data_IF_920759638357
#
_entry.id   IF_920759638357
#
_cell.length_a   1.000
_cell.length_b   1.000
_cell.length_c   1.000
_cell.angle_alpha   90.00
_cell.angle_beta   90.00
_cell.angle_gamma   90.00
#
_symmetry.space_group_name_H-M   'P 1'
#
loop_
_entity.id
_entity.type
_entity.pdbx_description
1 polymer ?
#
# COMPACT_ATOMS: atom_id res chain seq x y z
N UNK A 1 17.37 -5.04 0.67
CA UNK A 1 15.85 -5.40 0.51
C UNK A 1 15.49 -4.88 -1.07
N UNK A 2 16.34 -3.61 -1.54
CA UNK A 2 15.58 -3.20 -3.03
C UNK A 2 16.21 -4.36 -4.19
N UNK A 3 17.57 -4.72 -3.80
CA UNK A 3 17.90 -6.03 -4.25
C UNK A 3 16.79 -7.49 -5.22
N UNK A 4 16.32 -7.46 -3.92
CA UNK A 4 14.98 -8.53 -3.68
C UNK A 4 13.49 -7.80 -4.72
N UNK A 5 13.80 -6.86 -4.25
CA UNK A 5 11.96 -5.94 -5.04
C UNK A 5 12.90 -5.74 -6.90
N UNK A 6 13.31 -5.58 -7.19
CA UNK A 6 13.92 -5.58 -8.68
C UNK A 6 13.62 -6.94 -9.08
N UNK A 7 13.70 -8.29 -8.49
CA UNK A 7 12.90 -9.44 -9.30
C UNK A 7 11.59 -9.48 -9.68
N UNK A 8 11.23 -8.42 -8.50
CA UNK A 8 9.60 -8.89 -8.60
C UNK A 8 8.68 -7.77 -9.46
N UNK A 9 7.84 -7.89 -10.30
CA UNK A 9 7.12 -6.75 -11.21
C UNK A 9 5.89 -5.92 -10.17
N UNK A 10 5.65 -6.88 -8.85
CA UNK A 10 4.27 -6.41 -8.31
C UNK A 10 4.87 -6.32 -6.62
N UNK A 11 4.65 -5.41 -6.10
CA UNK A 11 4.39 -5.01 -5.02
C UNK A 11 3.24 -5.16 -4.32
N UNK A 12 2.60 -6.15 -2.96
CA UNK A 12 1.66 -6.02 -2.45
C UNK A 12 1.75 -6.01 -0.72
N UNK A 13 1.41 -4.50 -0.30
CA UNK A 13 1.69 -4.61 0.68
C UNK A 13 0.54 -4.82 2.05
N UNK A 14 0.53 -5.20 2.89
CA UNK A 14 -0.70 -5.47 4.14
C UNK A 14 -0.63 -4.20 5.21
N UNK A 15 -1.23 -3.64 5.75
CA UNK A 15 -1.31 -3.06 6.90
C UNK A 15 -2.04 -3.05 7.65
N UNK A 16 -2.43 -2.96 9.00
CA UNK A 16 -3.40 -2.62 9.68
C UNK A 16 -3.77 -0.98 9.72
N UNK A 17 -4.91 -1.23 9.69
CA UNK A 17 -6.00 0.41 9.69
C UNK A 17 -5.64 0.69 11.28
N UNK A 18 -5.19 1.75 11.52
CA UNK A 18 -5.12 2.23 12.97
C UNK A 18 -4.87 4.16 13.00
N UNK A 19 -6.57 4.27 13.57
CA UNK A 19 -6.31 5.89 13.99
C UNK A 19 -6.52 6.54 12.35
N UNK A 20 -7.65 5.71 11.24
CA UNK A 20 -8.15 6.13 10.18
C UNK A 20 -7.65 6.42 9.19
N UNK A 21 -6.58 5.44 9.24
CA UNK A 21 -4.89 5.67 8.63
C UNK A 21 -4.27 4.38 8.14
N UNK A 22 -2.71 3.88 7.34
CA UNK A 22 -2.25 2.95 7.79
C UNK A 22 -1.86 3.04 9.06
N UNK A 23 -0.65 1.82 9.40
CA UNK A 23 0.25 1.82 10.32
C UNK A 23 1.05 2.71 10.10
N UNK A 24 1.61 3.37 11.54
CA UNK A 24 2.88 3.90 11.62
C UNK A 24 4.06 3.61 10.63
N UNK A 25 4.36 2.13 11.04
CA UNK A 25 5.60 1.35 10.65
C UNK A 25 5.75 1.49 8.68
N UNK A 26 4.40 1.38 8.33
CA UNK A 26 4.12 1.38 6.69
C UNK A 26 4.20 3.15 6.41
N UNK A 27 3.70 4.08 7.32
CA UNK A 27 3.80 5.42 7.08
C UNK A 27 5.37 5.71 7.09
N UNK A 28 6.18 5.73 8.39
CA UNK A 28 7.61 5.57 8.00
C UNK A 28 8.38 4.94 7.13
N UNK A 29 8.21 3.78 6.77
CA UNK A 29 8.98 3.20 5.01
C UNK A 29 8.12 3.81 4.27
N UNK A 30 7.17 4.34 4.06
CA UNK A 30 6.84 4.99 2.87
C UNK A 30 7.19 6.89 2.94
N UNK A 31 7.40 7.43 3.75
CA UNK A 31 8.24 8.55 4.16
C UNK A 31 9.80 8.85 3.65
N UNK A 32 10.46 7.01 3.79
CA UNK A 32 11.81 7.24 3.86
C UNK A 32 12.10 6.70 2.39
N UNK A 33 11.46 6.49 1.57
CA UNK A 33 11.01 5.75 0.47
C UNK A 33 11.95 7.11 -1.18
N UNK A 34 11.19 7.89 -0.98
CA UNK A 34 11.47 8.82 -1.77
C UNK A 34 12.50 9.55 -1.45
N UNK A 35 13.50 9.44 -0.22
CA UNK A 35 14.71 9.84 0.50
C UNK A 35 16.05 9.01 -0.07
N UNK A 36 15.68 7.87 -0.57
CA UNK A 36 16.62 7.03 -1.20
C UNK A 36 16.42 6.80 -2.75
N UNK A 37 17.75 7.02 -3.20
CA UNK A 37 18.43 7.13 -4.53
C UNK A 37 17.90 5.15 -4.61
N UNK A 38 18.10 4.39 -3.88
CA UNK A 38 17.98 2.78 -4.34
C UNK A 38 15.98 2.74 -4.41
N UNK A 39 15.18 3.35 -4.15
CA UNK A 39 13.96 2.68 -4.14
C UNK A 39 13.72 3.24 -6.21
N UNK A 40 14.18 3.88 -6.67
CA UNK A 40 14.32 4.37 -8.01
C UNK A 40 13.75 2.56 -9.13
N UNK A 41 14.49 1.42 -8.19
CA UNK A 41 13.93 0.29 -8.24
C UNK A 41 11.94 0.12 -8.43
N UNK A 42 11.98 1.57 -7.77
CA UNK A 42 10.00 1.37 -8.14
C UNK A 42 9.14 1.27 -9.35
N UNK A 43 10.06 2.29 -10.16
CA UNK A 43 9.00 2.59 -11.34
C UNK A 43 8.86 1.78 -12.33
N UNK A 44 7.73 1.54 -12.60
CA UNK A 44 7.11 1.17 -13.61
C UNK A 44 6.48 -0.39 -12.89
N UNK A 45 6.46 -0.64 -11.35
CA UNK A 45 6.68 -1.34 -10.38
C UNK A 45 4.81 -1.66 -10.26
N UNK A 46 3.85 -2.62 -10.63
CA UNK A 46 2.74 -2.54 -9.80
C UNK A 46 2.22 -2.73 -8.18
N UNK A 47 1.79 -1.32 -7.74
CA UNK A 47 0.80 -1.65 -6.12
C UNK A 47 -0.31 -2.08 -5.76
N UNK A 48 -0.22 -3.17 -5.31
CA UNK A 48 -1.72 -3.31 -4.07
C UNK A 48 -1.46 -3.31 -3.03
N UNK A 49 -2.33 -2.08 -1.89
CA UNK A 49 -2.31 -2.13 -0.98
C UNK A 49 -3.47 -2.75 -0.40
N UNK A 50 -3.51 -3.76 0.48
CA UNK A 50 -4.38 -4.35 1.62
C UNK A 50 -4.37 -3.48 2.63
N UNK A 51 -5.44 -2.85 3.11
CA UNK A 51 -5.47 -2.43 4.87
C UNK A 51 -6.69 -3.19 5.97
N UNK A 52 -6.64 -3.49 6.93
CA UNK A 52 -7.54 -4.24 7.46
C UNK A 52 -8.15 -3.20 8.98
N UNK A 53 -9.00 -3.18 9.40
CA UNK A 53 -9.20 -2.71 10.78
C UNK A 53 -10.87 -3.01 11.30
N UNK A 54 -10.97 -2.49 12.18
CA UNK A 54 -11.90 -2.70 13.05
C UNK A 54 -13.62 -2.27 12.49
N UNK A 55 -13.25 -1.14 12.35
CA UNK A 55 -14.57 -0.28 11.34
C UNK A 55 -14.02 0.92 10.55
N UNK A 56 -13.49 0.66 9.32
CA UNK A 56 -12.80 2.10 8.92
C UNK A 56 -14.18 2.11 8.08
N UNK A 57 -14.57 3.78 8.14
CA UNK A 57 -15.21 4.39 7.49
C UNK A 57 -15.33 4.79 5.93
N UNK A 58 -15.53 5.63 5.33
CA UNK A 58 -15.45 6.07 3.73
C UNK A 58 -14.31 6.81 3.84
N UNK A 59 -14.10 7.72 4.99
CA UNK A 59 -13.19 8.31 5.08
C UNK A 59 -11.95 8.27 4.81
N UNK A 60 -11.80 6.70 5.90
CA UNK A 60 -10.34 5.85 5.59
C UNK A 60 -9.97 5.15 4.42
N UNK A 61 -11.42 4.88 4.25
CA UNK A 61 -11.01 4.63 2.73
C UNK A 61 -10.27 5.46 1.71
N UNK A 62 -10.74 6.74 1.31
CA UNK A 62 -10.27 7.76 0.69
C UNK A 62 -9.23 8.17 1.61
N UNK A 63 -9.09 8.63 2.83
CA UNK A 63 -7.20 8.63 3.48
C UNK A 63 -6.47 8.03 2.67
N UNK A 64 -6.64 6.08 2.97
CA UNK A 64 -5.61 5.18 2.91
C UNK A 64 -5.44 5.13 0.70
N UNK A 65 -6.79 5.56 0.25
CA UNK A 65 -6.40 5.56 -1.55
C UNK A 65 -5.77 6.51 -1.74
N UNK A 66 -5.61 7.77 -1.50
CA UNK A 66 -5.11 9.10 -1.60
C UNK A 66 -3.57 8.71 -0.79
N UNK A 67 -3.19 8.20 0.09
CA UNK A 67 -1.79 7.74 0.67
C UNK A 67 -1.06 7.34 -0.75
N UNK A 68 -1.81 5.80 -1.06
CA UNK A 68 -1.26 4.60 -2.14
C UNK A 68 -1.41 5.63 -3.64
N UNK A 69 -2.39 6.42 -3.79
CA UNK A 69 -1.76 7.24 -5.29
C UNK A 69 -0.85 7.72 -4.84
N UNK A 70 -0.41 8.57 -4.02
CA UNK A 70 0.50 9.79 -3.92
C UNK A 70 2.29 8.92 -3.55
N UNK A 71 1.90 8.17 -3.26
CA UNK A 71 3.31 6.71 -3.14
C UNK A 71 3.55 6.63 -4.74
N UNK A 72 2.30 6.24 -5.42
CA UNK A 72 2.34 5.70 -6.91
C UNK A 72 2.91 6.79 -7.58
N UNK A 73 2.39 7.74 -7.81
CA UNK A 73 2.95 8.95 -8.25
C UNK A 73 4.63 9.48 -8.25
N UNK A 74 4.98 9.28 -7.36
CA UNK A 74 6.22 10.06 -6.50
C UNK A 74 7.03 9.17 -7.23
N UNK A 75 6.57 7.42 -6.85
CA UNK A 75 7.49 6.99 -7.13
C UNK A 75 7.49 6.01 -8.34
N UNK A 76 6.81 6.53 -9.88
CA UNK A 76 6.63 6.29 -11.24
C UNK A 76 5.82 4.72 -10.89
N UNK A 77 5.05 4.41 -9.81
CA UNK A 77 4.20 3.09 -9.90
C UNK A 77 2.97 2.83 -10.61
N UNK A 78 2.20 1.62 -10.50
CA UNK A 78 1.32 1.39 -10.99
C UNK A 78 0.19 1.16 -10.15
N UNK A 79 -0.78 2.07 -9.57
CA UNK A 79 -1.72 1.39 -8.79
C UNK A 79 -2.54 0.27 -9.26
N UNK A 80 -2.88 -0.79 -8.66
CA UNK A 80 -3.58 -1.59 -9.47
C UNK A 80 -4.19 -1.64 -8.25
N UNK A 81 -4.93 -1.78 -7.13
CA UNK A 81 -6.02 -1.56 -6.14
C UNK A 81 -5.92 -1.45 -4.63
N UNK A 82 -6.30 -0.56 -4.35
CA UNK A 82 -6.93 -0.58 -2.90
C UNK A 82 -7.76 -0.70 -1.82
N UNK A 83 -7.39 -1.85 -0.72
CA UNK A 83 -8.76 -2.50 -0.55
C UNK A 83 -8.26 -2.62 0.98
N UNK A 84 -9.33 -1.83 1.74
CA UNK A 84 -9.86 -1.57 2.65
C UNK A 84 -10.75 -2.03 3.26
N UNK A 85 -10.36 -3.04 4.32
CA UNK A 85 -11.82 -4.06 4.77
C UNK A 85 -11.52 -4.15 6.37
N UNK A 86 -12.60 -4.68 6.99
CA UNK A 86 -13.27 -4.64 8.72
C UNK A 86 -12.45 -5.92 8.59
N UNK A 87 -12.97 -5.60 9.97
CA UNK A 87 -12.18 -7.21 10.86
C UNK A 87 -12.19 -8.57 10.50
N UNK A 88 -13.59 -9.07 9.59
CA UNK A 88 -13.14 -9.90 9.25
C UNK A 88 -12.85 -10.24 7.68
N UNK A 89 -11.64 -9.72 7.36
CA UNK A 89 -10.79 -9.71 6.28
C UNK A 89 -11.39 -10.70 4.99
N UNK A 90 -12.45 -10.51 4.58
CA UNK A 90 -13.19 -11.20 3.68
C UNK A 90 -12.97 -10.57 2.44
N UNK A 91 -13.01 -9.38 2.65
CA UNK A 91 -12.83 -8.63 1.05
C UNK A 91 -11.47 -8.49 0.55
N UNK A 92 -10.90 -8.79 1.74
CA UNK A 92 -9.21 -9.05 1.56
C UNK A 92 -9.01 -10.04 0.83
N UNK A 93 -9.53 -11.31 1.47
CA UNK A 93 -9.51 -12.40 0.58
C UNK A 93 -10.05 -12.61 -0.49
N UNK A 94 -11.38 -12.27 -1.04
CA UNK A 94 -11.84 -12.28 -2.11
C UNK A 94 -10.90 -11.76 -3.36
N UNK A 95 -10.53 -10.57 -2.62
CA UNK A 95 -9.26 -9.49 -4.20
C UNK A 95 -7.88 -9.92 -4.10
N UNK A 96 -7.61 -10.94 -3.29
CA UNK A 96 -6.38 -11.39 -2.91
C UNK A 96 -6.34 -12.75 -4.07
N UNK A 97 -7.42 -13.09 -4.76
CA UNK A 97 -7.14 -14.62 -5.63
C UNK A 97 -6.71 -13.94 -6.82
N UNK A 98 -5.62 -13.01 -7.09
CA UNK A 98 -5.01 -12.37 -8.26
C UNK A 98 -4.05 -13.45 -8.88
#
# INVERSE_FOLDING_TARGET
>A
MFDKIKEYDTLVIGAPVYWYTVSGLLKTFIDRLYMLPEAEVLNGKNLYLFAQGSGPDNGTVKSITFLANRLCTLMGMNLKGVYVDTADGRKTLSEMAI
#
